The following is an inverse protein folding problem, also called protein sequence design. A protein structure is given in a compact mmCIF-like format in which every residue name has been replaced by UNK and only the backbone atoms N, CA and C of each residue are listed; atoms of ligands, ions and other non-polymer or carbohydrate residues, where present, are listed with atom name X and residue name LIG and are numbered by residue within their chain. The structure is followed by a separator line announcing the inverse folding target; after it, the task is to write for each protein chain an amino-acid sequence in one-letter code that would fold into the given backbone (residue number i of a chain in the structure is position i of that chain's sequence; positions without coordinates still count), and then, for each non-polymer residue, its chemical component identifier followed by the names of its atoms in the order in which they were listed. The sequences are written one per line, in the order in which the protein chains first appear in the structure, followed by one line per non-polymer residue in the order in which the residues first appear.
data_IF_029083643984
#
_entry.id   IF_029083643984
#
_cell.length_a   1.000
_cell.length_b   1.000
_cell.length_c   1.000
_cell.angle_alpha   90.00
_cell.angle_beta   90.00
_cell.angle_gamma   90.00
#
_symmetry.space_group_name_H-M   'P 1'
#
loop_
_entity.id
_entity.type
_entity.pdbx_description
1 polymer ?
#
# COMPACT_ATOMS: atom_id res chain seq x y z
N UNK A 1 -16.82 9.78 1.95
CA UNK A 1 -18.12 9.17 2.60
C UNK A 1 -18.65 8.20 1.26
N UNK A 2 -19.85 7.51 1.81
CA UNK A 2 -20.13 6.52 0.33
C UNK A 2 -19.57 5.22 0.38
N UNK A 3 -20.42 4.35 0.42
CA UNK A 3 -19.65 2.70 0.03
C UNK A 3 -19.17 2.82 -1.50
N UNK A 4 -17.93 2.96 -2.08
CA UNK A 4 -16.95 2.12 -2.88
C UNK A 4 -16.98 0.99 -2.91
N UNK A 5 -16.43 0.30 -4.10
CA UNK A 5 -16.05 -0.91 -4.55
C UNK A 5 -14.81 -1.44 -3.57
N UNK A 6 -14.73 -2.94 -3.52
CA UNK A 6 -13.12 -3.51 -2.52
C UNK A 6 -12.29 -2.73 -3.68
N UNK A 7 -11.71 -1.69 -3.02
CA UNK A 7 -10.41 -1.04 -3.44
C UNK A 7 -9.58 -0.38 -2.20
N UNK A 8 -8.71 -0.75 -1.85
CA UNK A 8 -7.76 -0.65 -0.80
C UNK A 8 -7.55 0.53 -0.28
N UNK A 9 -8.33 1.14 0.71
CA UNK A 9 -8.03 2.81 1.12
C UNK A 9 -9.75 3.24 1.56
N UNK A 10 -10.95 2.17 1.16
CA UNK A 10 -12.38 3.49 0.90
C UNK A 10 -12.82 2.63 2.01
N UNK A 11 -13.43 3.34 3.14
CA UNK A 11 -14.03 3.14 4.20
C UNK A 11 -15.85 2.03 3.76
N UNK A 12 -15.54 0.55 3.66
CA UNK A 12 -16.62 -0.02 3.20
C UNK A 12 -17.68 0.16 4.13
N UNK A 13 -18.85 0.68 4.06
CA UNK A 13 -20.31 0.41 4.66
C UNK A 13 -21.06 -0.53 4.57
N UNK A 14 -20.64 -1.59 5.33
CA UNK A 14 -21.54 -2.76 5.47
C UNK A 14 -22.98 -2.89 5.09
N UNK A 15 -23.59 -1.74 4.92
CA UNK A 15 -25.14 -1.60 4.64
C UNK A 15 -25.07 -1.74 3.01
N UNK A 16 -24.06 -1.36 1.87
CA UNK A 16 -24.00 -1.21 1.06
C UNK A 16 -23.32 -2.76 0.05
N UNK A 17 -23.13 -3.74 1.08
CA UNK A 17 -22.72 -4.73 0.68
C UNK A 17 -24.02 -6.05 0.42
N UNK A 18 -25.23 -5.39 0.17
CA UNK A 18 -26.17 -6.08 -1.17
C UNK A 18 -27.12 -4.75 -1.78
N UNK A 19 -26.91 -4.90 -2.91
CA UNK A 19 -27.76 -4.28 -3.54
C UNK A 19 -29.29 -4.08 -3.41
N UNK A 20 -30.13 -3.17 -2.88
CA UNK A 20 -31.63 -3.27 -3.21
C UNK A 20 -32.28 -3.98 -4.23
N UNK A 21 -33.37 -4.78 -4.43
CA UNK A 21 -34.11 -5.06 -5.53
C UNK A 21 -34.19 -4.30 -6.45
N UNK A 22 -34.36 -3.92 -8.06
CA UNK A 22 -34.84 -2.65 -8.73
C UNK A 22 -36.15 -2.61 -8.61
N UNK A 23 -37.18 -3.59 -8.41
CA UNK A 23 -38.37 -3.38 -7.77
C UNK A 23 -38.86 -2.46 -6.94
N UNK A 24 -37.80 -2.91 -5.91
CA UNK A 24 -38.37 -1.98 -4.57
C UNK A 24 -38.11 -0.31 -4.64
N UNK A 25 -36.60 -0.46 -5.81
CA UNK A 25 -35.93 1.00 -6.21
C UNK A 25 -37.14 1.72 -6.90
N UNK A 26 -37.88 1.12 -7.84
CA UNK A 26 -38.64 1.67 -8.40
C UNK A 26 -40.20 2.27 -7.78
N UNK A 27 -40.39 1.51 -6.46
CA UNK A 27 -41.38 1.65 -5.76
C UNK A 27 -41.35 3.17 -5.35
N UNK A 28 -39.94 3.61 -5.01
CA UNK A 28 -39.46 5.13 -3.99
C UNK A 28 -39.50 6.47 -5.13
N UNK A 29 -39.84 7.24 -5.30
CA UNK A 29 -39.69 8.26 -5.97
C UNK A 29 -40.15 7.39 -7.67
N UNK A 30 -41.49 6.60 -8.14
CA UNK A 30 -41.13 6.36 -8.91
C UNK A 30 -41.21 6.92 -10.67
N UNK A 31 -41.56 8.59 -10.23
CA UNK A 31 -41.29 9.24 -11.17
C UNK A 31 -39.67 9.58 -11.77
N UNK A 32 -38.94 9.44 -11.05
CA UNK A 32 -37.34 9.80 -11.14
C UNK A 32 -36.71 8.78 -12.22
N UNK A 33 -37.49 7.47 -12.35
CA UNK A 33 -36.65 6.64 -13.37
C UNK A 33 -36.85 7.45 -14.52
N UNK A 34 -37.83 8.20 -14.96
CA UNK A 34 -38.02 8.78 -16.41
C UNK A 34 -37.06 9.75 -16.65
N UNK A 35 -35.86 10.54 -15.61
CA UNK A 35 -34.96 11.46 -15.72
C UNK A 35 -33.45 10.56 -15.91
N UNK A 36 -33.45 8.78 -15.87
CA UNK A 36 -32.92 8.10 -15.84
C UNK A 36 -32.10 8.29 -16.92
N UNK A 37 -30.99 8.86 -17.03
CA UNK A 37 -30.00 9.05 -18.44
C UNK A 37 -30.54 10.42 -19.54
N UNK A 38 -31.47 11.07 -18.64
CA UNK A 38 -32.00 12.37 -19.41
C UNK A 38 -30.91 13.70 -19.68
N UNK A 39 -30.18 13.59 -18.14
CA UNK A 39 -28.92 14.98 -18.37
C UNK A 39 -27.52 14.57 -18.16
N UNK A 40 -26.75 15.09 -19.21
CA UNK A 40 -25.48 15.04 -19.89
C UNK A 40 -24.80 15.38 -20.92
N UNK A 41 -23.93 14.92 -21.11
CA UNK A 41 -23.10 15.77 -22.28
C UNK A 41 -23.57 15.14 -23.74
N UNK A 42 -24.63 14.22 -23.77
CA UNK A 42 -24.94 13.32 -25.33
C UNK A 42 -25.68 14.56 -25.94
N UNK A 43 -25.80 13.92 -27.58
CA UNK A 43 -26.69 14.55 -28.25
C UNK A 43 -28.43 14.59 -27.86
N UNK A 44 -28.59 13.96 -27.57
CA UNK A 44 -29.89 13.45 -26.70
C UNK A 44 -30.43 13.93 -25.38
N UNK A 45 -29.38 14.43 -24.67
CA UNK A 45 -29.66 14.91 -23.54
C UNK A 45 -29.50 15.81 -23.05
N UNK A 46 -29.92 16.43 -22.05
CA UNK A 46 -30.09 17.86 -21.43
C UNK A 46 -29.01 18.13 -20.65
N UNK A 47 -28.37 19.27 -20.99
CA UNK A 47 -27.15 20.00 -21.01
C UNK A 47 -27.24 20.64 -19.41
N UNK A 48 -27.80 19.74 -18.41
CA UNK A 48 -28.02 20.00 -16.95
C UNK A 48 -27.25 19.88 -16.01
N UNK A 49 -26.42 20.38 -15.54
CA UNK A 49 -25.77 19.51 -14.49
C UNK A 49 -26.09 19.75 -12.85
N UNK A 50 -27.12 20.71 -13.24
CA UNK A 50 -27.99 20.67 -11.55
C UNK A 50 -28.57 19.62 -11.47
N UNK A 51 -29.97 19.48 -12.40
CA UNK A 51 -30.86 18.03 -12.74
C UNK A 51 -29.92 16.92 -12.42
N UNK A 52 -28.67 16.88 -13.35
CA UNK A 52 -27.81 15.18 -13.42
C UNK A 52 -27.58 15.23 -12.00
N UNK A 53 -26.83 16.06 -11.19
CA UNK A 53 -25.98 16.10 -9.85
C UNK A 53 -27.64 15.94 -8.58
N UNK A 54 -28.73 16.11 -8.95
CA UNK A 54 -29.85 16.20 -8.30
C UNK A 54 -30.40 15.20 -8.34
N UNK A 55 -30.82 14.63 -9.50
CA UNK A 55 -31.53 13.25 -9.81
C UNK A 55 -30.30 12.19 -9.69
N UNK A 56 -29.12 12.20 -9.89
CA UNK A 56 -28.31 11.08 -9.10
C UNK A 56 -28.02 10.92 -7.73
N UNK A 57 -28.07 12.15 -6.73
CA UNK A 57 -28.16 12.00 -5.26
C UNK A 57 -29.88 11.37 -5.09
N UNK A 58 -30.58 11.96 -5.66
CA UNK A 58 -31.90 11.01 -5.27
C UNK A 58 -31.94 9.36 -5.60
N UNK A 59 -31.34 8.90 -6.88
CA UNK A 59 -30.96 7.37 -7.27
C UNK A 59 -30.32 6.96 -5.95
N UNK A 60 -29.12 7.41 -5.65
CA UNK A 60 -28.59 7.17 -4.41
C UNK A 60 -29.30 6.80 -2.92
N UNK A 61 -29.87 8.14 -2.77
CA UNK A 61 -30.64 8.44 -1.40
C UNK A 61 -31.98 7.31 -1.53
N UNK A 62 -32.27 6.80 -2.73
CA UNK A 62 -33.15 6.05 -2.64
C UNK A 62 -32.72 4.30 -2.56
N UNK A 63 -31.26 4.31 -2.97
CA UNK A 63 -30.70 3.03 -2.39
C UNK A 63 -30.82 2.85 -0.94
N UNK A 64 -29.95 4.15 -0.08
CA UNK A 64 -29.77 4.30 1.37
C UNK A 64 -30.88 4.10 2.43
N UNK A 65 -32.05 4.62 1.88
CA UNK A 65 -33.35 4.60 2.35
C UNK A 65 -33.72 2.69 2.61
N UNK A 66 -33.41 2.36 1.30
CA UNK A 66 -33.86 0.91 1.68
C UNK A 66 -32.61 -0.22 2.03
N UNK A 67 -31.80 0.16 2.47
CA UNK A 67 -30.29 -0.34 3.03
C UNK A 67 -30.43 0.03 4.10
N UNK A 68 -30.77 1.28 4.60
CA UNK A 68 -30.88 1.58 6.17
C UNK A 68 -31.84 1.15 6.85
N UNK A 69 -33.21 0.89 5.80
CA UNK A 69 -34.52 0.66 6.77
C UNK A 69 -34.69 -0.89 7.38
N UNK A 70 -33.34 -1.45 7.04
CA UNK A 70 -33.64 -3.07 7.64
C UNK A 70 -33.03 -2.49 8.97
N UNK A 71 -32.05 -1.39 9.08
CA UNK A 71 -31.29 -1.38 10.62
C UNK A 71 -32.39 -0.23 11.32
N UNK A 72 -33.07 0.66 10.94
CA UNK A 72 -33.89 1.11 11.54
C UNK A 72 -35.38 0.79 11.54
N UNK A 73 -35.74 -0.04 10.86
CA UNK A 73 -37.17 -0.17 11.31
C UNK A 73 -36.69 -1.27 12.67
N UNK A 74 -35.59 -1.90 13.07
CA UNK A 74 -35.90 -2.82 14.53
C UNK A 74 -35.45 -1.46 15.88
N UNK A 75 -34.69 -0.51 14.98
CA UNK A 75 -34.54 0.42 15.99
C UNK A 75 -36.15 1.41 16.47
N UNK A 76 -36.36 1.77 15.05
CA UNK A 76 -37.45 2.61 15.56
C UNK A 76 -39.17 2.05 15.13
N UNK A 77 -39.44 1.07 15.17
CA UNK A 77 -40.46 0.18 14.87
C UNK A 77 -41.99 1.42 14.34
N UNK A 78 -42.08 2.10 15.87
CA UNK A 78 -43.18 2.77 15.29
C UNK A 78 -43.36 4.36 14.83
N UNK A 79 -42.14 4.10 13.65
CA UNK A 79 -42.06 5.36 13.05
C UNK A 79 -42.98 5.75 11.40
N UNK A 80 -43.50 6.36 11.06
CA UNK A 80 -44.97 6.29 9.86
C UNK A 80 -44.46 6.29 8.85
N UNK A 81 -42.88 6.44 8.49
CA UNK A 81 -42.11 5.89 7.40
C UNK A 81 -42.29 4.89 7.36
N UNK A 82 -42.32 3.66 7.83
CA UNK A 82 -42.36 2.45 7.68
C UNK A 82 -44.06 1.82 6.81
N UNK A 83 -44.86 2.67 7.18
CA UNK A 83 -45.86 2.49 6.51
C UNK A 83 -45.92 2.65 5.05
N UNK A 84 -45.22 3.19 4.20
CA UNK A 84 -44.70 2.90 2.96
C UNK A 84 -44.82 1.54 2.18
N UNK A 85 -45.55 1.51 1.14
CA UNK A 85 -46.09 0.26 0.45
C UNK A 85 -44.60 -1.00 0.35
N UNK A 86 -43.69 0.09 -0.02
CA UNK A 86 -42.14 -0.53 -0.37
C UNK A 86 -41.80 -1.81 0.72
N UNK A 87 -42.14 -1.53 2.18
CA UNK A 87 -41.19 -2.41 2.94
C UNK A 87 -42.60 -3.56 3.25
N UNK A 88 -44.04 -3.25 3.01
CA UNK A 88 -44.94 -4.26 2.80
C UNK A 88 -44.83 -5.70 1.46
N UNK A 89 -43.51 -5.23 0.56
CA UNK A 89 -44.13 -5.65 -1.03
C UNK A 89 -42.78 -6.98 -0.90
N UNK A 90 -43.34 -8.10 -1.51
CA UNK A 90 -42.71 -8.90 -1.05
C UNK A 90 -41.37 -9.40 -1.11
N UNK A 91 -40.57 -8.82 -1.79
CA UNK A 91 -38.87 -8.60 -2.31
C UNK A 91 -38.63 -8.13 -1.21
N UNK A 92 -39.10 -7.15 -0.51
CA UNK A 92 -38.40 -6.86 0.91
C UNK A 92 -37.89 -7.07 1.74
N UNK A 93 -38.62 -8.17 2.56
CA UNK A 93 -38.46 -9.66 3.17
C UNK A 93 -37.04 -10.28 2.95
N UNK A 94 -36.97 -11.24 1.86
CA UNK A 94 -35.56 -11.95 1.46
C UNK A 94 -34.37 -10.65 1.51
N UNK A 95 -34.84 -9.17 0.98
CA UNK A 95 -33.13 -8.30 0.90
C UNK A 95 -32.85 -7.76 2.14
N UNK A 96 -33.80 -7.97 3.36
CA UNK A 96 -33.92 -7.43 4.90
C UNK A 96 -32.89 -8.55 5.54
N UNK A 97 -33.44 -9.61 4.87
CA UNK A 97 -32.68 -11.02 5.64
C UNK A 97 -31.66 -10.75 5.12
N UNK A 98 -31.17 -11.10 3.44
CA UNK A 98 -29.91 -11.18 2.91
C UNK A 98 -29.05 -10.31 3.70
N UNK A 99 -29.34 -8.64 3.71
CA UNK A 99 -28.43 -7.86 4.40
C UNK A 99 -28.57 -7.73 5.99
N UNK A 100 -29.25 -8.33 6.31
CA UNK A 100 -28.90 -8.55 7.91
C UNK A 100 -27.73 -9.47 8.17
N UNK A 101 -28.20 -10.84 7.46
CA UNK A 101 -26.89 -11.58 7.54
C UNK A 101 -25.23 -11.51 6.98
N UNK A 102 -25.84 -10.65 5.72
CA UNK A 102 -23.76 -9.89 5.24
C UNK A 102 -22.90 -8.73 6.44
N UNK A 103 -24.74 -8.36 7.19
CA UNK A 103 -23.80 -7.07 8.39
C UNK A 103 -23.22 -8.16 9.72
N UNK A 104 -24.12 -9.12 9.87
CA UNK A 104 -23.85 -10.25 10.49
C UNK A 104 -22.33 -10.89 10.72
N UNK A 105 -22.50 -11.81 9.86
CA UNK A 105 -20.92 -12.49 8.88
C UNK A 105 -19.80 -11.88 9.15
N UNK A 106 -19.67 -10.43 8.78
CA UNK A 106 -18.44 -9.89 9.21
C UNK A 106 -17.98 -9.36 10.09
N UNK A 107 -19.23 -9.43 10.99
CA UNK A 107 -19.13 -9.49 12.74
C UNK A 107 -18.22 -10.54 13.22
N UNK A 108 -17.95 -11.66 12.73
CA UNK A 108 -16.73 -12.50 13.23
C UNK A 108 -15.52 -11.93 13.23
N UNK A 109 -14.81 -11.51 14.10
CA UNK A 109 -13.74 -10.82 14.65
C UNK A 109 -12.90 -11.30 13.30
N UNK A 110 -12.39 -9.91 12.32
CA UNK A 110 -11.56 -9.98 11.20
C UNK A 110 -10.19 -10.44 12.00
N UNK A 111 -9.25 -11.24 11.13
CA UNK A 111 -8.11 -11.38 11.61
C UNK A 111 -7.28 -10.33 12.24
N UNK A 112 -7.68 -8.99 11.83
CA UNK A 112 -6.79 -8.05 12.24
C UNK A 112 -7.53 -7.62 13.65
N UNK A 113 -8.97 -8.07 13.93
CA UNK A 113 -8.91 -7.48 15.18
C UNK A 113 -8.23 -9.00 16.16
N UNK A 114 -8.44 -10.06 15.88
CA UNK A 114 -7.51 -10.88 16.37
C UNK A 114 -5.86 -10.88 16.42
N UNK A 115 -5.64 -9.97 15.67
CA UNK A 115 -3.76 -9.93 15.56
C UNK A 115 -3.90 -8.45 16.85
N UNK A 116 -4.69 -7.96 16.79
CA UNK A 116 -4.72 -6.39 17.77
C UNK A 116 -4.45 -6.98 19.31
N UNK A 117 -5.85 -8.13 19.19
CA UNK A 117 -5.81 -8.77 20.68
C UNK A 117 -4.68 -9.73 20.77
N UNK A 118 -3.87 -10.22 19.97
CA UNK A 118 -2.68 -10.77 19.77
C UNK A 118 -1.10 -10.52 20.60
N UNK A 119 -1.49 -8.84 19.77
CA UNK A 119 -0.19 -7.98 20.14
C UNK A 119 0.11 -7.80 21.31
N UNK A 120 -0.39 -7.41 22.68
CA UNK A 120 0.36 -7.57 23.92
C UNK A 120 0.87 -9.25 24.15
N UNK A 121 0.09 -9.95 23.75
CA UNK A 121 1.03 -11.61 24.49
C UNK A 121 2.09 -11.55 23.56
N UNK A 122 2.32 -11.45 22.43
CA UNK A 122 3.83 -11.46 21.06
C UNK A 122 4.49 -10.55 21.92
N UNK A 123 4.28 -9.31 22.77
CA UNK A 123 5.16 -8.06 22.85
C UNK A 123 5.96 -8.97 24.57
N UNK A 124 5.01 -9.05 25.21
CA UNK A 124 5.18 -9.60 26.68
C UNK A 124 6.26 -10.93 26.23
N UNK A 125 5.87 -12.05 24.80
CA UNK A 125 6.56 -13.10 25.12
C UNK A 125 7.79 -12.83 24.60
N UNK A 126 8.11 -11.86 23.67
CA UNK A 126 9.85 -11.50 23.09
C UNK A 126 10.24 -10.63 24.07
N UNK A 127 9.87 -9.78 25.13
CA UNK A 127 10.62 -9.30 25.78
C UNK A 127 10.94 -10.29 26.78
N UNK A 128 10.35 -11.43 27.14
CA UNK A 128 11.07 -12.43 27.95
C UNK A 128 12.29 -12.96 27.27
N UNK A 129 12.13 -12.89 25.97
CA UNK A 129 13.23 -13.37 25.16
C UNK A 129 14.42 -12.93 24.84
N UNK A 130 14.57 -11.81 25.07
CA UNK A 130 15.62 -10.27 25.21
C UNK A 130 16.30 -10.78 26.13
N UNK A 131 15.61 -10.19 27.17
CA UNK A 131 16.00 -10.47 29.11
C UNK A 131 16.62 -12.09 29.09
N UNK A 132 16.04 -13.01 28.94
CA UNK A 132 16.98 -14.58 28.93
C UNK A 132 18.01 -14.52 27.70
N UNK A 133 18.14 -13.55 26.26
CA UNK A 133 19.17 -13.76 25.83
C UNK A 133 20.64 -12.79 26.45
N UNK A 134 19.90 -11.30 27.35
CA UNK A 134 20.64 -10.60 27.61
C UNK A 134 21.46 -11.26 28.67
N UNK A 135 20.83 -12.19 29.51
CA UNK A 135 21.66 -12.74 30.71
C UNK A 135 22.52 -13.78 30.02
N UNK A 136 22.06 -14.99 29.00
CA UNK A 136 22.79 -15.56 28.79
C UNK A 136 24.51 -15.28 28.11
N UNK A 137 23.94 -13.88 27.54
CA UNK A 137 25.30 -12.36 27.30
C UNK A 137 26.64 -12.71 28.03
N UNK A 138 25.44 -11.89 29.36
CA UNK A 138 26.39 -11.49 30.56
C UNK A 138 27.02 -12.98 30.92
N UNK A 139 26.42 -14.20 30.83
CA UNK A 139 26.68 -15.16 31.70
C UNK A 139 28.14 -15.65 31.22
N UNK A 140 27.91 -15.38 29.71
CA UNK A 140 29.12 -16.18 28.78
C UNK A 140 30.46 -15.15 28.96
N UNK A 141 30.07 -13.82 28.77
CA UNK A 141 30.90 -12.76 29.36
C UNK A 141 31.49 -12.92 30.60
N UNK A 142 30.86 -13.00 31.54
CA UNK A 142 31.72 -13.68 32.85
C UNK A 142 32.54 -14.48 32.77
N UNK A 143 31.65 -16.20 32.13
CA UNK A 143 33.29 -17.14 32.03
C UNK A 143 34.06 -16.85 31.18
N UNK A 144 33.78 -16.27 30.16
CA UNK A 144 35.07 -15.73 29.25
C UNK A 144 35.91 -14.71 30.04
N UNK A 145 35.83 -13.93 31.11
CA UNK A 145 36.68 -12.94 32.00
C UNK A 145 37.56 -14.42 32.67
N UNK A 146 37.15 -14.55 33.33
CA UNK A 146 37.32 -16.02 34.54
C UNK A 146 37.85 -17.20 34.15
N UNK A 147 38.07 -17.14 32.43
CA UNK A 147 38.73 -18.13 31.78
C UNK A 147 40.04 -17.51 31.64
N UNK A 148 40.02 -16.06 30.94
CA UNK A 148 41.12 -14.96 30.85
C UNK A 148 42.03 -14.94 32.03
N UNK A 149 41.59 -14.39 33.35
CA UNK A 149 42.18 -14.39 34.36
C UNK A 149 42.68 -15.38 34.69
N UNK A 150 42.06 -17.04 34.78
CA UNK A 150 42.63 -18.40 35.21
C UNK A 150 43.86 -18.50 34.20
N UNK A 151 43.72 -18.56 32.83
CA UNK A 151 44.80 -18.49 32.28
C UNK A 151 46.13 -17.20 32.09
N UNK A 152 45.69 -16.08 32.90
CA UNK A 152 46.77 -15.27 33.20
C UNK A 152 47.53 -15.41 34.44
N UNK A 153 46.66 -16.42 35.38
CA UNK A 153 47.14 -16.90 36.59
C UNK A 153 48.12 -17.81 36.48
N UNK A 154 48.06 -19.03 35.51
CA UNK A 154 48.21 -19.93 34.61
C UNK A 154 50.00 -19.86 34.34
N UNK A 155 49.97 -18.76 33.60
CA UNK A 155 51.00 -17.84 32.74
C UNK A 155 51.96 -17.56 33.66
N UNK A 156 51.80 -16.83 34.71
CA UNK A 156 52.40 -15.93 35.90
C UNK A 156 52.94 -17.10 36.79
N UNK A 157 52.24 -18.24 36.98
CA UNK A 157 52.88 -19.42 37.27
C UNK A 157 53.84 -19.74 36.80
N UNK A 158 53.81 -20.46 35.51
CA UNK A 158 54.72 -20.89 34.69
C UNK A 158 56.18 -20.30 34.63
N UNK A 159 55.58 -18.75 34.20
CA UNK A 159 57.33 -17.65 34.30
C UNK A 159 58.10 -17.79 35.38
N UNK A 160 57.17 -17.37 36.71
CA UNK A 160 57.98 -17.95 38.29
C UNK A 160 58.62 -18.99 38.35
N UNK A 161 57.99 -19.92 37.87
CA UNK A 161 58.79 -21.49 38.15
C UNK A 161 60.07 -21.41 37.14
N UNK A 162 60.20 -20.73 35.97
CA UNK A 162 61.11 -20.54 34.79
C UNK A 162 62.48 -19.78 35.65
N UNK A 163 62.04 -18.76 36.36
CA UNK A 163 62.99 -18.12 36.73
C UNK A 163 63.92 -18.19 38.15
N UNK A 164 62.69 -19.71 39.38
CA UNK A 164 63.55 -19.76 40.10
C UNK A 164 64.31 -21.24 40.23
N UNK A 165 63.75 -22.31 39.13
CA UNK A 165 64.68 -23.06 38.82
C UNK A 165 65.71 -23.03 37.74
N UNK A 166 66.92 -22.62 37.87
CA UNK A 166 67.93 -23.23 36.83
C UNK A 166 67.77 -23.99 36.09
N UNK A 167 67.01 -23.56 34.67
CA UNK A 167 66.80 -24.79 33.92
C UNK A 167 67.91 -24.78 32.95
N UNK A 168 68.73 -26.22 32.29
CA UNK A 168 69.20 -26.71 31.31
C UNK A 168 68.01 -27.07 29.97
N UNK A 169 68.01 -26.47 28.45
CA UNK A 169 67.21 -26.73 28.07
C UNK A 169 67.71 -28.02 26.80
N UNK A 170 66.84 -29.09 27.07
CA UNK A 170 66.77 -30.33 26.25
C UNK A 170 65.10 -30.01 25.76
N UNK A 171 66.08 -29.51 23.74
CA UNK A 171 64.60 -30.14 23.08
C UNK A 171 64.38 -31.33 22.05
N UNK A 172 63.37 -32.43 22.36
CA UNK A 172 63.07 -33.47 22.29
C UNK A 172 62.03 -32.84 20.73
N UNK A 173 62.43 -33.50 19.51
CA UNK A 173 61.09 -33.09 18.65
C UNK A 173 60.49 -34.45 18.70
N UNK A 174 59.06 -34.15 18.95
CA UNK A 174 57.83 -34.80 18.52
C UNK A 174 57.26 -34.43 17.35
N UNK A 175 57.42 -35.41 16.38
CA UNK A 175 56.72 -35.45 14.77
C UNK A 175 55.96 -35.82 15.27
N UNK A 176 54.42 -34.59 14.79
CA UNK A 176 53.39 -34.61 15.08
C UNK A 176 52.43 -34.70 13.42
N UNK A 177 51.98 -35.13 12.55
CA UNK A 177 51.62 -35.25 11.27
C UNK A 177 50.85 -34.68 11.08
N UNK A 178 50.84 -33.87 9.76
CA UNK A 178 50.37 -33.28 9.47
C UNK A 178 49.10 -33.97 8.81
N UNK A 179 47.45 -33.48 8.98
CA UNK A 179 46.64 -33.54 7.79
C UNK A 179 45.80 -32.57 7.55
N UNK A 180 46.14 -32.11 6.17
CA UNK A 180 45.21 -31.05 5.61
C UNK A 180 44.23 -31.90 4.72
N UNK A 181 43.40 -31.36 5.17
CA UNK A 181 42.24 -31.66 3.74
C UNK A 181 41.59 -29.94 3.04
N UNK A 182 41.87 -29.56 1.87
CA UNK A 182 41.22 -28.64 1.34
C UNK A 182 41.40 -29.71 -0.27
N UNK A 183 40.25 -30.18 -0.60
CA UNK A 183 40.31 -30.20 -1.80
C UNK A 183 39.11 -29.48 -2.89
N UNK A 184 39.57 -28.56 -3.48
CA UNK A 184 38.86 -28.28 -4.67
C UNK A 184 38.78 -28.97 -5.95
N UNK A 185 38.18 -29.73 -6.74
CA UNK A 185 38.19 -30.44 -7.75
C UNK A 185 37.35 -29.81 -8.76
N UNK A 186 37.39 -29.13 -10.03
CA UNK A 186 36.89 -28.69 -11.19
C UNK A 186 37.51 -30.03 -12.14
N UNK A 187 36.06 -30.77 -12.77
CA UNK A 187 36.36 -31.40 -14.30
C UNK A 187 35.18 -31.39 -14.78
N UNK A 188 35.61 -30.78 -16.00
CA UNK A 188 34.80 -30.91 -17.13
C UNK A 188 34.52 -31.97 -18.09
N UNK A 189 33.69 -31.76 -19.62
CA UNK A 189 33.16 -32.72 -20.35
C UNK A 189 32.80 -34.14 -21.12
N UNK A 190 31.91 -33.76 -21.26
CA UNK A 190 30.77 -33.81 -22.56
C UNK A 190 30.46 -35.78 -22.22
N UNK A 191 29.41 -35.84 -23.22
CA UNK A 191 29.04 -36.83 -23.83
C UNK A 191 28.20 -37.91 -24.21
N UNK A 192 26.74 -37.90 -24.21
CA UNK A 192 26.39 -38.41 -25.44
C UNK A 192 25.57 -39.36 -25.09
N UNK A 193 24.41 -39.65 -25.56
CA UNK A 193 23.31 -40.91 -26.31
C UNK A 193 22.27 -41.50 -25.52
N UNK A 194 21.04 -40.64 -26.29
CA UNK A 194 20.05 -41.74 -26.61
C UNK A 194 19.17 -42.05 -25.69
N UNK A 195 17.38 -42.14 -26.30
CA UNK A 195 16.70 -42.15 -26.59
C UNK A 195 15.57 -42.17 -24.86
N UNK A 196 14.60 -42.45 -24.76
CA UNK A 196 13.29 -41.63 -25.98
C UNK A 196 11.62 -41.69 -25.14
N UNK A 197 11.19 -41.15 -26.25
CA UNK A 197 9.29 -41.08 -25.70
C UNK A 197 8.97 -39.92 -24.68
N UNK A 198 7.62 -39.28 -24.85
CA UNK A 198 6.78 -39.39 -25.89
C UNK A 198 5.43 -39.25 -24.92
N UNK A 199 5.27 -37.89 -25.82
CA UNK A 199 3.77 -37.08 -25.43
C UNK A 199 3.33 -35.76 -25.63
N UNK A 200 3.41 -35.11 -26.77
CA UNK A 200 2.11 -34.93 -27.44
C UNK A 200 1.23 -33.51 -26.93
N UNK A 201 1.46 -32.14 -27.13
CA UNK A 201 0.83 -31.46 -27.91
C UNK A 201 -0.99 -31.56 -27.33
N UNK A 202 -1.28 -30.38 -27.48
CA UNK A 202 -2.08 -29.54 -28.67
C UNK A 202 -2.37 -27.94 -28.13
N UNK A 203 -1.64 -26.65 -28.29
CA UNK A 203 -1.97 -25.97 -29.36
C UNK A 203 -3.44 -25.09 -29.59
N UNK A 204 -3.56 -24.06 -29.32
CA UNK A 204 -4.57 -22.61 -30.29
C UNK A 204 -4.47 -21.59 -29.64
N UNK A 205 -3.10 -20.63 -30.32
CA UNK A 205 -3.41 -20.04 -31.47
C UNK A 205 -4.17 -18.75 -31.42
N UNK A 206 -3.11 -17.64 -31.45
CA UNK A 206 -3.19 -16.30 -32.04
C UNK A 206 -4.59 -15.30 -32.87
N UNK A 207 -4.77 -14.51 -32.43
CA UNK A 207 -4.47 -13.23 -32.88
C UNK A 207 -4.99 -11.64 -32.54
N UNK A 208 -4.03 -10.92 -32.26
CA UNK A 208 -3.68 -9.84 -33.08
C UNK A 208 -4.18 -9.23 -33.86
N UNK A 209 -4.57 -8.30 -33.47
CA UNK A 209 -4.68 -6.50 -34.11
C UNK A 209 -3.78 -5.40 -33.34
N UNK A 210 -2.81 -4.96 -34.19
CA UNK A 210 -1.96 -3.97 -33.88
C UNK A 210 -2.84 -3.16 -34.91
N UNK A 211 -2.90 -1.95 -34.75
CA UNK A 211 -3.00 -0.55 -35.57
C UNK A 211 -2.74 0.65 -34.41
N UNK A 212 -1.44 1.03 -34.67
CA UNK A 212 -1.03 2.48 -33.88
C UNK A 212 -0.96 3.57 -35.16
N UNK A 213 -0.83 4.42 -34.35
CA UNK A 213 -0.76 6.10 -34.65
C UNK A 213 -2.45 6.40 -35.42
N UNK A 214 -2.66 8.03 -35.94
CA UNK A 214 -1.78 9.00 -35.32
C UNK A 214 -2.61 9.94 -34.91
N UNK A 215 -2.50 11.09 -34.25
CA UNK A 215 -2.65 12.50 -33.87
C UNK A 215 -1.85 13.77 -35.01
N UNK A 216 -2.61 14.77 -35.16
CA UNK A 216 -2.79 15.60 -34.49
C UNK A 216 -4.08 17.44 -35.03
N UNK A 217 -4.85 17.76 -33.69
CA UNK A 217 -5.34 18.76 -34.42
C UNK A 217 -6.44 19.49 -35.48
N UNK A 218 -7.13 19.95 -35.01
CA UNK A 218 -7.24 21.31 -34.43
C UNK A 218 -8.59 21.78 -34.17
N UNK A 219 -9.39 22.47 -33.12
CA UNK A 219 -9.99 23.48 -32.39
C UNK A 219 -11.68 24.00 -33.30
N UNK A 220 -12.62 23.40 -32.39
CA UNK A 220 -13.21 25.04 -32.14
C UNK A 220 -14.74 24.58 -30.91
N UNK A 221 -13.86 25.36 -30.06
CA UNK A 221 -14.79 26.20 -28.77
C UNK A 221 -16.35 26.41 -28.45
N UNK A 222 -16.71 25.77 -27.38
CA UNK A 222 -18.49 26.22 -26.44
C UNK A 222 -18.06 26.26 -25.13
N UNK A 223 -17.89 27.47 -24.85
CA UNK A 223 -17.84 28.07 -23.88
C UNK A 223 -18.91 27.29 -22.27
N UNK A 224 -18.24 26.53 -21.88
CA UNK A 224 -18.25 26.44 -20.20
C UNK A 224 -17.36 27.37 -19.71
N UNK A 225 -18.35 28.20 -18.36
CA UNK A 225 -17.33 29.05 -17.47
C UNK A 225 -16.79 27.32 -16.69
N UNK A 226 -15.41 27.69 -16.40
CA UNK A 226 -14.69 26.87 -15.61
C UNK A 226 -15.30 26.65 -14.62
N UNK A 227 -15.61 26.03 -13.66
CA UNK A 227 -15.54 25.95 -12.04
C UNK A 227 -14.28 26.42 -11.56
N UNK A 228 -13.87 27.42 -10.41
CA UNK A 228 -12.80 27.88 -10.09
C UNK A 228 -12.54 26.64 -9.25
N UNK A 229 -11.10 26.61 -9.32
CA UNK A 229 -10.81 25.44 -8.46
C UNK A 229 -10.73 25.66 -7.21
N UNK A 230 -10.97 24.56 -6.25
CA UNK A 230 -10.83 24.62 -5.23
C UNK A 230 -9.48 24.91 -4.32
N UNK A 231 -9.32 26.28 -3.38
CA UNK A 231 -8.07 26.67 -2.80
C UNK A 231 -7.27 25.95 -2.06
N UNK A 232 -7.17 24.41 -2.24
CA UNK A 232 -6.05 23.35 -1.84
C UNK A 232 -5.10 23.86 -1.30
N UNK A 233 -4.54 23.39 -0.12
CA UNK A 233 -3.18 23.57 0.32
C UNK A 233 -2.47 22.29 0.99
N UNK A 234 -1.33 22.19 0.46
CA UNK A 234 -0.58 20.85 0.80
C UNK A 234 -0.36 20.83 2.51
N UNK A 235 -0.56 19.68 2.96
CA UNK A 235 -0.48 19.83 4.20
C UNK A 235 1.42 19.55 4.75
N UNK A 236 1.83 20.58 5.35
CA UNK A 236 3.29 21.03 5.60
C UNK A 236 3.69 19.51 6.77
N UNK A 237 2.84 19.38 7.71
CA UNK A 237 3.15 18.32 8.79
C UNK A 237 3.85 17.01 8.22
N UNK A 238 3.65 16.94 6.89
CA UNK A 238 3.57 15.68 6.47
C UNK A 238 4.95 15.67 6.49
N UNK A 239 5.97 14.51 6.94
CA UNK A 239 7.62 14.31 7.15
C UNK A 239 7.66 12.98 6.54
N UNK A 240 7.14 12.25 6.01
CA UNK A 240 7.59 10.65 5.41
C UNK A 240 7.14 10.98 3.74
N UNK A 241 7.81 9.86 3.28
CA UNK A 241 7.09 9.81 1.72
C UNK A 241 5.48 8.78 1.85
N UNK A 242 5.65 7.89 2.84
CA UNK A 242 4.34 7.60 3.16
C UNK A 242 3.02 8.50 2.93
N UNK A 243 3.41 9.07 4.25
CA UNK A 243 2.00 10.13 4.30
C UNK A 243 2.23 11.16 3.02
N UNK A 244 2.96 11.55 2.16
CA UNK A 244 3.23 12.33 1.36
C UNK A 244 2.51 11.57 0.42
N UNK A 245 2.62 10.16 -0.30
CA UNK A 245 2.39 9.07 -1.58
C UNK A 245 0.75 9.07 -1.03
N UNK A 246 0.01 9.35 0.05
CA UNK A 246 -1.03 9.24 0.91
C UNK A 246 -1.95 10.17 0.64
N UNK A 247 -1.32 11.69 0.78
CA UNK A 247 -1.61 13.39 0.39
C UNK A 247 -2.18 12.83 -1.37
N UNK A 248 -1.13 12.22 -2.43
CA UNK A 248 -1.04 12.29 -3.03
C UNK A 248 -1.98 11.49 -4.23
N UNK A 249 -2.54 10.38 -3.66
CA UNK A 249 -3.19 8.96 -4.27
C UNK A 249 -4.63 9.24 -3.51
N UNK A 250 -5.13 9.24 -2.24
CA UNK A 250 -6.02 8.91 -1.69
C UNK A 250 -6.50 10.52 -1.13
N UNK A 251 -5.87 11.70 -0.92
CA UNK A 251 -5.86 12.51 -0.11
C UNK A 251 -5.60 12.76 1.28
N UNK A 252 -5.71 13.94 2.39
CA UNK A 252 -5.01 13.93 3.60
C UNK A 252 -6.70 14.91 4.25
N UNK A 253 -6.45 14.45 5.21
CA UNK A 253 -7.51 15.07 6.67
C UNK A 253 -9.02 15.62 5.09
N UNK A 254 -9.48 14.69 4.66
CA UNK A 254 -10.91 14.73 4.28
C UNK A 254 -10.49 16.01 2.87
N UNK A 255 -9.60 16.15 2.93
CA UNK A 255 -9.36 17.09 1.25
C UNK A 255 -8.97 15.82 0.23
N UNK A 256 -9.27 16.79 -1.22
CA UNK A 256 -8.78 15.57 -2.12
C UNK A 256 -7.69 15.18 -2.33
N UNK A 257 -7.61 14.17 -3.32
CA UNK A 257 -6.12 14.26 -3.93
C UNK A 257 -5.47 14.63 -4.47
N UNK A 258 -4.40 14.77 -4.35
CA UNK A 258 -3.51 15.79 -5.44
C UNK A 258 -3.75 15.23 -6.92
N UNK A 259 -3.57 14.11 -7.10
CA UNK A 259 -4.17 13.32 -8.64
C UNK A 259 -4.81 13.72 -8.98
N UNK A 260 -5.98 13.82 -8.30
CA UNK A 260 -7.63 14.21 -8.72
C UNK A 260 -7.43 15.71 -8.70
N UNK A 261 -6.76 16.79 -8.12
CA UNK A 261 -6.68 17.55 -8.40
C UNK A 261 -5.98 18.60 -9.56
N UNK A 262 -4.53 17.86 -10.03
CA UNK A 262 -4.03 17.60 -11.24
C UNK A 262 -4.88 17.22 -12.47
N UNK A 263 -5.67 16.05 -12.48
CA UNK A 263 -6.57 15.78 -13.36
C UNK A 263 -7.59 16.61 -14.17
N UNK A 264 -8.54 17.27 -12.68
CA UNK A 264 -9.11 18.15 -12.97
C UNK A 264 -9.29 19.94 -13.39
N UNK A 265 -8.27 20.00 -12.64
CA UNK A 265 -7.41 21.52 -12.79
C UNK A 265 -6.44 21.69 -13.69
N UNK A 266 -5.81 20.93 -13.57
CA UNK A 266 -4.17 20.98 -14.06
C UNK A 266 -3.27 21.79 -13.14
N UNK A 267 -2.61 22.73 -13.49
CA UNK A 267 -1.87 23.82 -13.03
C UNK A 267 -2.77 24.81 -12.21
N UNK A 268 -3.92 25.22 -12.88
CA UNK A 268 -5.03 25.83 -12.22
C UNK A 268 -5.38 25.80 -10.88
N UNK A 269 -5.34 24.87 -10.16
CA UNK A 269 -5.50 24.65 -8.88
C UNK A 269 -4.53 25.45 -8.34
N UNK A 270 -3.38 25.60 -8.24
CA UNK A 270 -1.95 26.15 -7.55
C UNK A 270 -1.53 27.25 -8.45
N UNK A 271 -2.23 27.85 -9.72
CA UNK A 271 -1.85 29.17 -9.91
C UNK A 271 -2.23 30.32 -9.35
N UNK A 272 -1.01 31.07 -8.99
CA UNK A 272 -0.80 32.12 -8.40
C UNK A 272 -0.56 32.43 -7.34
N UNK A 273 -0.34 30.96 -6.59
CA UNK A 273 0.30 30.61 -5.08
C UNK A 273 1.44 30.14 -5.27
N UNK A 274 2.66 30.91 -5.42
CA UNK A 274 4.07 30.76 -5.53
C UNK A 274 4.47 29.84 -4.39
N UNK A 275 4.27 29.68 -3.29
CA UNK A 275 4.68 28.73 -1.95
C UNK A 275 3.98 27.42 -2.16
N UNK A 276 2.83 26.79 -2.54
CA UNK A 276 2.16 26.15 -3.16
C UNK A 276 3.10 25.48 -5.01
N UNK A 277 2.98 26.36 -5.87
CA UNK A 277 3.72 25.76 -6.80
C UNK A 277 4.88 25.33 -6.53
N UNK A 278 5.93 25.90 -5.67
CA UNK A 278 7.35 25.41 -5.10
C UNK A 278 7.10 23.74 -4.41
N UNK A 279 6.02 23.67 -3.46
CA UNK A 279 5.83 22.91 -2.78
C UNK A 279 5.60 21.70 -2.75
N UNK A 280 4.63 21.41 -4.56
CA UNK A 280 4.12 20.80 -5.46
C UNK A 280 5.74 20.68 -6.22
N UNK A 281 6.22 21.27 -6.75
CA UNK A 281 7.43 20.74 -7.77
C UNK A 281 8.57 20.39 -6.68
N UNK A 282 8.59 20.24 -5.09
CA UNK A 282 9.31 19.70 -4.70
C UNK A 282 8.97 17.86 -4.23
N UNK A 283 7.84 18.08 -3.88
CA UNK A 283 6.94 17.06 -3.83
C UNK A 283 6.73 15.81 -4.84
N UNK A 284 6.74 16.63 -5.94
CA UNK A 284 6.69 15.79 -7.12
C UNK A 284 7.67 15.09 -7.30
N UNK A 285 9.08 15.62 -7.02
CA UNK A 285 10.19 14.67 -7.07
C UNK A 285 9.99 13.47 -6.68
N UNK A 286 9.73 13.34 -5.33
CA UNK A 286 9.13 11.95 -4.71
C UNK A 286 8.40 11.01 -5.45
N UNK A 287 7.45 11.56 -6.18
CA UNK A 287 6.17 11.02 -6.55
C UNK A 287 6.78 10.21 -8.13
N UNK A 288 7.93 10.93 -8.39
CA UNK A 288 8.67 10.52 -9.87
C UNK A 288 9.59 9.68 -9.66
N UNK A 289 10.06 9.44 -8.34
CA UNK A 289 11.42 8.45 -8.15
C UNK A 289 10.24 7.07 -7.90
N UNK A 290 8.97 7.18 -6.85
CA UNK A 290 8.07 6.14 -6.97
C UNK A 290 7.79 5.44 -8.26
N UNK A 291 7.28 6.16 -9.09
CA UNK A 291 7.10 5.50 -10.35
C UNK A 291 7.97 4.97 -11.01
N UNK A 292 9.45 5.64 -10.95
CA UNK A 292 10.76 5.11 -11.82
C UNK A 292 11.49 3.85 -10.86
N UNK A 293 11.05 3.52 -9.66
CA UNK A 293 11.38 2.80 -8.85
C UNK A 293 10.31 1.53 -8.99
N UNK A 294 9.15 1.32 -9.45
CA UNK A 294 8.18 0.77 -9.66
C UNK A 294 8.49 -0.10 -11.04
N UNK A 295 9.06 1.04 -12.09
CA UNK A 295 9.24 0.57 -13.19
C UNK A 295 10.55 -0.15 -13.53
N UNK A 296 11.45 0.23 -12.61
CA UNK A 296 13.30 -0.50 -12.31
C UNK A 296 12.39 -2.24 -11.77
N UNK A 297 11.91 -1.97 -11.06
CA UNK A 297 11.62 -3.13 -10.01
C UNK A 297 10.35 -4.00 -10.64
N UNK A 298 9.96 -3.71 -11.28
CA UNK A 298 8.58 -4.14 -12.26
C UNK A 298 7.37 -4.64 -11.40
N UNK A 299 6.89 -3.54 -9.86
CA UNK A 299 6.15 -4.11 -8.62
C UNK A 299 5.27 -2.91 -8.74
N UNK A 300 4.16 -2.45 -7.92
CA UNK A 300 3.37 -1.83 -8.04
C UNK A 300 4.05 -0.56 -7.46
N UNK A 301 3.15 1.16 -7.58
CA UNK A 301 3.55 2.36 -7.58
C UNK A 301 3.50 1.73 -5.60
N UNK A 302 2.77 1.18 -4.93
CA UNK A 302 2.75 1.26 -3.45
C UNK A 302 3.65 0.20 -2.77
N UNK A 303 4.28 -0.60 -3.64
CA UNK A 303 5.84 -1.54 -3.53
C UNK A 303 6.38 -0.44 -3.45
N UNK A 304 7.22 0.01 -4.67
CA UNK A 304 7.71 0.70 -4.73
C UNK A 304 7.86 2.29 -3.38
N UNK A 305 6.58 3.05 -3.62
CA UNK A 305 6.22 3.94 -2.04
C UNK A 305 6.96 3.35 -0.66
N UNK A 306 6.88 2.15 -0.46
CA UNK A 306 7.73 1.43 0.45
C UNK A 306 9.27 1.34 0.73
N UNK A 307 9.67 0.92 -0.50
CA UNK A 307 11.01 0.74 -1.09
C UNK A 307 11.38 2.32 -1.24
N UNK A 308 11.02 3.81 -1.51
CA UNK A 308 11.61 4.76 -1.40
C UNK A 308 11.30 5.38 0.24
N UNK A 309 10.16 4.69 1.06
CA UNK A 309 9.72 5.38 2.54
C UNK A 309 11.16 4.61 3.09
N UNK A 310 11.56 3.60 2.76
CA UNK A 310 12.66 2.80 3.93
C UNK A 310 14.25 3.85 3.52
N UNK A 311 14.45 3.82 2.12
CA UNK A 311 15.19 4.70 1.46
C UNK A 311 15.50 5.97 2.40
N UNK A 312 14.51 6.84 2.35
CA UNK A 312 14.31 7.93 3.03
C UNK A 312 14.65 7.86 4.81
N UNK A 313 14.46 6.76 5.39
CA UNK A 313 14.81 6.41 6.59
C UNK A 313 16.13 6.24 6.77
N UNK A 314 16.76 5.30 6.01
CA UNK A 314 17.89 4.62 6.23
C UNK A 314 19.27 6.01 5.63
N UNK A 315 18.25 6.97 5.16
CA UNK A 315 19.57 8.06 4.80
C UNK A 315 19.68 8.94 6.36
N UNK A 316 18.38 8.70 7.19
CA UNK A 316 17.89 9.65 8.32
C UNK A 316 17.90 11.30 7.70
N UNK A 317 16.93 11.60 6.48
CA UNK A 317 16.53 12.85 6.05
C UNK A 317 15.29 13.23 6.13
N UNK A 318 15.07 14.07 6.89
CA UNK A 318 14.03 14.79 6.41
C UNK A 318 13.14 14.83 5.12
N UNK A 319 12.03 14.94 4.65
CA UNK A 319 10.89 14.99 3.47
C UNK A 319 11.70 15.98 2.48
N UNK A 320 12.00 17.15 2.94
CA UNK A 320 12.42 18.17 2.36
C UNK A 320 13.32 18.19 1.97
N UNK A 321 14.72 17.53 2.76
CA UNK A 321 16.04 17.51 2.42
C UNK A 321 16.06 16.08 0.96
N UNK A 322 15.30 15.15 1.25
CA UNK A 322 14.88 13.87 0.58
C UNK A 322 14.71 14.46 -0.99
N UNK A 323 13.65 15.48 -0.87
CA UNK A 323 12.85 15.71 -1.74
C UNK A 323 14.22 16.96 -3.14
N UNK A 324 15.02 17.77 -2.14
CA UNK A 324 15.81 18.34 -2.75
C UNK A 324 17.26 17.68 -3.42
N UNK A 325 17.29 16.82 -2.48
CA UNK A 325 17.88 15.63 -3.21
C UNK A 325 17.52 14.74 -4.24
N UNK A 326 16.86 13.97 -4.45
CA UNK A 326 16.49 13.83 -5.52
C UNK A 326 16.54 14.56 -7.23
N UNK A 327 15.79 16.12 -6.53
CA UNK A 327 16.16 17.02 -7.76
C UNK A 327 17.24 17.34 -8.28
N UNK A 328 18.63 17.38 -7.38
CA UNK A 328 19.93 17.15 -7.36
C UNK A 328 20.42 16.04 -8.45
N UNK A 329 19.80 14.98 -8.11
CA UNK A 329 20.22 13.76 -8.63
C UNK A 329 19.69 13.73 -10.21
N UNK A 330 18.54 13.95 -10.04
CA UNK A 330 17.82 14.15 -11.70
C UNK A 330 18.27 15.10 -12.32
N UNK A 331 18.53 16.14 -11.71
CA UNK A 331 19.46 17.68 -12.81
C UNK A 331 20.77 16.57 -13.17
N UNK A 332 21.36 15.88 -12.55
CA UNK A 332 22.64 15.51 -12.62
C UNK A 332 22.63 14.46 -13.55
N UNK A 333 21.25 14.01 -13.97
CA UNK A 333 21.22 12.36 -14.93
C UNK A 333 20.99 12.70 -16.03
N UNK A 334 20.37 14.49 -15.97
CA UNK A 334 20.16 14.98 -17.44
C UNK A 334 21.13 15.85 -17.99
N UNK A 335 21.92 16.14 -16.92
CA UNK A 335 23.36 16.90 -17.87
C UNK A 335 24.10 16.01 -18.47
N UNK A 336 24.80 14.29 -17.98
CA UNK A 336 25.37 13.51 -18.15
C UNK A 336 24.63 13.03 -19.41
N UNK A 337 24.80 12.80 -20.43
CA UNK A 337 24.28 12.08 -21.65
C UNK A 337 24.98 10.71 -21.75
N UNK A 338 23.78 9.90 -22.22
CA UNK A 338 23.72 8.81 -22.43
C UNK A 338 24.92 8.60 -22.79
N UNK A 339 26.22 7.59 -22.84
CA UNK A 339 27.51 7.68 -23.45
C UNK A 339 27.27 6.12 -24.17
#
# INVERSE_FOLDING_TARGET
MAGHPPQIGCFEIRRAGVAPPEVLLSMIWPELDRWRGRFGPGTEQENDLAAMGSTNLLFYLREVVLQDSVVLMKKYPGSPVWNHPVFRHPAYAPFAQQLSDFILEEERPNQLAVLIQAMPVLADYLESIDARNEARTVQLKAELTDQLRATEERLAVAQSSLFSSGFNFQVTAAAATTTDTTAAAVVDVAGQGGRGDGSRFVSARSSIIDSRATSPTATDTIMVKPEPPPRYHMCRAVKTVEALWSEWTVGLRGGPAIADLDSRWGSRWRAGRQNELQWYSLRLEVIREIRKVAKAHRCSEEAAMHIVNLQQQQTDRSLDLFCKQLRASRKAQIVRPKR
#
